data_IF_923870681193
#
_entry.id   IF_923870681193
#
_cell.length_a   1.000
_cell.length_b   1.000
_cell.length_c   1.000
_cell.angle_alpha   90.00
_cell.angle_beta   90.00
_cell.angle_gamma   90.00
#
_symmetry.space_group_name_H-M   'P 1'
#
loop_
_entity.id
_entity.type
_entity.pdbx_description
1 polymer ?
#
# COMPACT_ATOMS: atom_id res chain seq x y z
N UNK A 1 26.29 -13.10 5.07
CA UNK A 1 25.05 -12.92 4.85
C UNK A 1 25.07 -11.28 4.85
N UNK A 2 24.48 -10.80 3.66
CA UNK A 2 24.60 -9.39 3.00
C UNK A 2 23.67 -8.76 3.26
N UNK A 3 24.28 -7.92 4.37
CA UNK A 3 23.26 -7.19 5.47
C UNK A 3 22.02 -6.09 4.49
N UNK A 4 22.09 -6.07 3.31
CA UNK A 4 21.29 -5.43 2.61
C UNK A 4 19.73 -6.19 2.79
N UNK A 5 20.32 -7.23 2.70
CA UNK A 5 19.28 -8.48 3.13
C UNK A 5 17.74 -8.19 4.18
N UNK A 6 18.91 -8.62 4.94
CA UNK A 6 18.41 -8.52 6.44
C UNK A 6 17.68 -6.81 6.39
N UNK A 7 18.39 -5.99 5.82
CA UNK A 7 17.38 -4.33 6.45
C UNK A 7 16.58 -4.43 5.70
N UNK A 8 16.47 -4.85 4.27
CA UNK A 8 15.70 -5.13 3.27
C UNK A 8 14.22 -5.80 3.93
N UNK A 9 14.50 -7.00 4.65
CA UNK A 9 13.35 -7.97 5.12
C UNK A 9 13.15 -7.36 6.79
N UNK A 10 13.51 -6.65 7.24
CA UNK A 10 13.36 -6.10 8.63
C UNK A 10 12.44 -4.78 8.01
N UNK A 11 12.46 -4.16 6.64
CA UNK A 11 12.15 -2.56 6.56
C UNK A 11 10.88 -3.37 6.20
N UNK A 12 10.31 -4.65 4.93
CA UNK A 12 9.56 -5.31 5.41
C UNK A 12 8.56 -5.97 6.41
N UNK A 13 8.71 -5.95 7.25
CA UNK A 13 8.27 -6.44 8.73
C UNK A 13 8.21 -8.36 8.59
N UNK A 14 9.29 -8.66 7.78
CA UNK A 14 9.44 -9.57 7.53
C UNK A 14 10.20 -10.63 7.86
N UNK A 15 11.45 -10.13 8.56
CA UNK A 15 12.59 -10.40 8.72
C UNK A 15 12.15 -12.05 10.10
N UNK A 16 11.96 -11.46 11.13
CA UNK A 16 11.54 -12.52 11.77
C UNK A 16 10.96 -13.79 11.82
N UNK A 17 10.05 -13.58 10.46
CA UNK A 17 9.69 -14.96 10.11
C UNK A 17 9.86 -15.52 8.94
N UNK A 18 10.66 -15.06 8.22
CA UNK A 18 11.82 -16.12 7.29
C UNK A 18 13.15 -16.21 7.03
N UNK A 19 13.76 -15.40 8.49
CA UNK A 19 15.24 -15.76 8.77
C UNK A 19 15.87 -16.86 8.84
N UNK A 20 15.13 -17.72 9.25
CA UNK A 20 15.32 -19.00 9.17
C UNK A 20 15.33 -19.70 8.04
N UNK A 21 14.64 -19.63 6.54
CA UNK A 21 14.15 -20.48 5.61
C UNK A 21 14.64 -19.78 4.24
N UNK A 22 15.89 -18.82 4.38
CA UNK A 22 16.18 -17.63 3.26
C UNK A 22 16.68 -18.29 2.31
N UNK A 23 16.86 -19.50 1.95
CA UNK A 23 17.08 -20.40 0.99
C UNK A 23 15.73 -21.31 0.49
N UNK A 24 14.86 -21.37 1.14
CA UNK A 24 13.70 -21.88 0.92
C UNK A 24 12.39 -21.52 -0.45
N UNK A 25 11.68 -21.77 -1.32
CA UNK A 25 10.79 -21.15 -2.38
C UNK A 25 9.82 -20.40 -1.58
N UNK A 26 10.23 -19.20 -2.10
CA UNK A 26 9.27 -17.62 -2.00
C UNK A 26 7.67 -18.67 -2.20
N UNK A 27 7.50 -19.18 -2.83
CA UNK A 27 6.28 -20.09 -3.00
C UNK A 27 5.82 -20.70 -1.71
N UNK A 28 6.63 -21.13 -0.97
CA UNK A 28 6.18 -21.48 0.76
C UNK A 28 5.05 -20.21 1.38
N UNK A 29 5.54 -18.78 0.95
CA UNK A 29 4.70 -18.37 1.80
C UNK A 29 3.42 -17.35 1.40
N UNK A 30 2.91 -17.26 2.81
CA UNK A 30 1.36 -17.02 2.58
C UNK A 30 2.02 -15.71 1.87
N UNK A 31 0.22 -15.65 1.18
CA UNK A 31 0.02 -14.03 0.42
C UNK A 31 0.47 -12.85 1.08
N UNK A 32 0.14 -12.62 2.30
CA UNK A 32 0.68 -11.55 2.88
C UNK A 32 2.13 -11.59 3.23
N UNK A 33 2.81 -12.44 2.96
CA UNK A 33 4.52 -12.75 3.54
C UNK A 33 4.90 -12.48 1.85
N UNK A 34 4.05 -12.66 0.97
CA UNK A 34 5.10 -12.64 -0.57
C UNK A 34 4.71 -11.24 -0.76
N UNK A 35 3.54 -10.10 -0.54
CA UNK A 35 3.42 -9.13 -0.73
C UNK A 35 4.02 -8.67 0.09
N UNK A 36 4.84 -8.68 1.62
CA UNK A 36 5.59 -8.17 1.69
C UNK A 36 7.14 -7.79 1.57
N UNK A 37 7.55 -9.51 1.18
CA UNK A 37 8.77 -9.53 0.34
C UNK A 37 8.70 -9.04 -0.81
N UNK A 38 7.50 -8.57 -1.65
CA UNK A 38 7.71 -7.91 -2.78
C UNK A 38 7.90 -6.33 -2.15
N UNK A 39 7.59 -5.65 -1.45
CA UNK A 39 7.48 -4.53 -0.59
C UNK A 39 9.22 -4.49 0.11
N UNK A 40 9.55 -5.20 0.08
CA UNK A 40 11.26 -5.76 1.05
C UNK A 40 12.17 -5.82 -0.34
N UNK A 41 12.11 -5.81 -1.07
CA UNK A 41 12.89 -6.68 -2.79
C UNK A 41 12.64 -4.83 -3.16
N UNK A 42 12.02 -4.48 -3.11
CA UNK A 42 11.46 -2.70 -3.86
C UNK A 42 12.79 -1.69 -3.13
N UNK A 43 12.23 -1.87 -1.59
CA UNK A 43 13.19 -1.05 -0.91
C UNK A 43 14.51 -0.96 -0.57
N UNK A 44 15.19 -2.67 -0.59
CA UNK A 44 16.20 -3.15 -1.04
C UNK A 44 16.86 -1.78 -2.34
N UNK A 45 16.53 -1.37 -3.09
CA UNK A 45 17.36 -0.82 -3.79
C UNK A 45 17.30 0.60 -3.28
N UNK A 46 16.83 1.21 -2.04
CA UNK A 46 16.80 2.68 -1.29
C UNK A 46 16.22 3.51 -2.48
N UNK A 47 14.82 3.43 -2.79
CA UNK A 47 14.28 4.56 -4.11
C UNK A 47 13.55 5.63 -3.26
N UNK A 48 13.47 6.30 -3.73
CA UNK A 48 12.74 7.85 -3.32
C UNK A 48 11.47 7.64 -2.97
N UNK A 49 10.71 6.96 -4.15
CA UNK A 49 9.02 6.62 -4.48
C UNK A 49 8.56 5.07 -4.60
N UNK A 50 7.88 4.77 -3.71
CA UNK A 50 7.27 3.48 -3.77
C UNK A 50 5.96 3.42 -4.90
N UNK A 51 6.00 2.73 -5.44
CA UNK A 51 4.62 2.44 -5.90
C UNK A 51 3.72 1.20 -5.96
N UNK A 52 2.80 0.85 -5.02
CA UNK A 52 2.14 -0.16 -4.65
C UNK A 52 0.72 -0.31 -5.69
N UNK A 53 0.55 -1.12 -6.49
CA UNK A 53 -1.01 -0.93 -7.21
C UNK A 53 -1.68 -2.36 -6.53
N UNK A 54 -2.83 -2.06 -6.00
CA UNK A 54 -3.41 -2.96 -5.38
C UNK A 54 -3.13 -3.79 -4.60
N UNK A 55 -2.33 -3.00 -3.55
CA UNK A 55 -1.39 -4.07 -2.40
C UNK A 55 -2.09 -5.24 -1.39
N UNK A 56 -3.44 -5.02 -1.50
CA UNK A 56 -4.06 -5.98 -0.70
C UNK A 56 -5.36 -6.34 -1.12
N UNK A 57 -5.76 -6.53 -2.91
CA UNK A 57 -6.65 -6.91 -3.21
C UNK A 57 -7.04 -8.42 -3.00
N UNK A 58 -6.19 -9.18 -3.14
CA UNK A 58 -5.97 -10.83 -2.92
C UNK A 58 -5.92 -11.38 -0.99
N UNK A 59 -5.74 -10.32 -0.55
CA UNK A 59 -5.32 -10.75 0.97
C UNK A 59 -6.37 -10.69 1.95
N UNK A 60 -6.52 -11.55 3.00
CA UNK A 60 -7.57 -11.81 4.34
C UNK A 60 -7.41 -10.57 4.84
N UNK A 61 -8.59 -10.35 6.02
CA UNK A 61 -8.38 -8.95 6.52
C UNK A 61 -7.17 -8.39 7.34
N UNK A 62 -6.78 -9.60 8.17
CA UNK A 62 -5.61 -9.94 9.04
C UNK A 62 -4.31 -9.41 8.08
N UNK A 63 -4.40 -10.02 7.24
CA UNK A 63 -2.80 -9.62 6.21
C UNK A 63 -3.27 -8.21 5.68
N UNK A 64 -4.26 -8.03 5.35
CA UNK A 64 -4.51 -6.80 4.79
C UNK A 64 -4.23 -5.52 5.93
N UNK A 65 -4.89 -5.61 7.12
CA UNK A 65 -4.37 -4.99 8.12
C UNK A 65 -2.63 -4.52 8.86
N UNK A 66 -1.93 -5.90 8.34
CA UNK A 66 -0.58 -5.81 8.42
C UNK A 66 0.34 -5.17 7.39
N UNK A 67 -0.17 -5.03 5.93
CA UNK A 67 0.05 -4.25 5.00
C UNK A 67 -0.01 -3.11 5.35
N UNK A 68 -1.25 -2.35 5.44
CA UNK A 68 -1.54 -1.34 6.35
C UNK A 68 -0.77 -0.57 7.40
N UNK A 69 -0.46 -1.31 8.42
CA UNK A 69 0.59 -0.95 9.44
C UNK A 69 1.59 -0.54 8.52
N UNK A 70 1.96 -1.66 7.83
CA UNK A 70 3.62 -1.51 6.92
C UNK A 70 3.75 -0.16 6.46
N UNK A 71 2.88 -0.32 5.44
CA UNK A 71 2.28 1.27 4.68
C UNK A 71 3.14 2.70 5.23
N UNK A 72 1.94 2.37 6.71
CA UNK A 72 2.10 3.61 7.79
C UNK A 72 3.30 3.86 8.16
N UNK A 73 4.05 3.03 8.22
CA UNK A 73 5.57 3.19 8.59
C UNK A 73 6.29 3.47 7.34
N UNK A 74 6.35 2.60 6.05
CA UNK A 74 7.15 3.22 5.46
C UNK A 74 6.88 5.11 4.77
N UNK A 75 5.68 5.17 4.80
CA UNK A 75 5.65 6.69 4.44
C UNK A 75 6.14 7.76 5.55
N UNK A 76 6.80 7.10 6.35
CA UNK A 76 7.47 8.11 7.77
C UNK A 76 9.37 8.06 6.78
N UNK A 77 9.17 7.28 5.76
CA UNK A 77 10.66 7.23 5.08
C UNK A 77 10.56 6.93 3.48
N UNK A 78 10.00 7.11 2.96
CA UNK A 78 9.58 7.21 1.39
C UNK A 78 8.35 8.23 1.05
N UNK A 79 7.98 8.61 -0.03
CA UNK A 79 7.04 8.81 -0.80
C UNK A 79 6.42 7.86 -1.51
N UNK A 80 5.20 7.28 -0.65
CA UNK A 80 4.64 6.19 -1.01
C UNK A 80 3.41 6.60 -2.17
N UNK A 81 3.38 5.88 -2.97
CA UNK A 81 1.78 6.27 -3.74
C UNK A 81 1.12 4.86 -3.89
N UNK A 82 -0.02 4.80 -3.48
CA UNK A 82 -1.20 3.51 -3.96
C UNK A 82 -2.30 3.88 -4.90
N UNK A 83 -1.85 2.78 -5.75
CA UNK A 83 -3.45 2.56 -6.52
C UNK A 83 -4.10 1.38 -5.82
N UNK A 84 -5.67 2.06 -5.64
CA UNK A 84 -6.50 1.15 -5.22
C UNK A 84 -7.89 1.40 -5.52
N UNK A 85 -9.02 0.55 -5.37
CA UNK A 85 -10.10 0.83 -5.44
C UNK A 85 -10.80 0.55 -4.34
N UNK A 86 -10.45 0.53 -3.20
CA UNK A 86 -11.04 0.36 -1.54
C UNK A 86 -10.86 1.34 -1.19
N UNK A 87 -12.01 2.21 -1.04
CA UNK A 87 -12.29 3.73 -0.84
C UNK A 87 -12.00 4.19 0.70
N UNK A 88 -12.33 2.59 1.76
CA UNK A 88 -11.96 2.77 3.09
C UNK A 88 -10.01 2.50 3.21
N UNK A 89 -9.56 1.90 2.88
CA UNK A 89 -9.00 2.27 2.46
C UNK A 89 -7.64 3.32 2.16
N UNK A 90 -8.03 3.56 1.23
CA UNK A 90 -7.74 5.23 1.26
C UNK A 90 -7.60 6.31 2.27
N UNK A 91 -8.87 5.97 2.79
CA UNK A 91 -9.56 6.98 3.36
C UNK A 91 -8.17 6.54 4.70
N UNK A 92 -7.90 5.39 5.36
CA UNK A 92 -7.12 4.86 6.37
C UNK A 92 -5.80 5.47 6.41
N UNK A 93 -4.97 5.51 5.01
CA UNK A 93 -3.83 5.19 5.17
C UNK A 93 -3.24 6.47 4.34
N UNK A 94 -4.02 6.90 3.60
CA UNK A 94 -3.38 8.36 2.98
C UNK A 94 -3.53 9.40 3.57
N UNK A 95 -2.40 9.96 3.32
CA UNK A 95 -2.59 12.01 3.50
C UNK A 95 -3.22 13.05 2.70
N UNK A 96 -3.06 12.85 1.08
CA UNK A 96 -3.55 12.93 0.01
C UNK A 96 -4.23 11.97 -0.88
N UNK A 97 -5.40 12.25 -1.46
CA UNK A 97 -6.35 11.24 -1.98
C UNK A 97 -6.30 12.15 -3.63
N UNK A 98 -6.06 11.15 -4.66
CA UNK A 98 -6.33 11.53 -6.26
C UNK A 98 -7.87 10.53 -7.22
N UNK A 99 -8.44 11.01 -6.38
CA UNK A 99 -9.87 10.59 -7.89
C UNK A 99 -9.66 10.53 -9.28
N UNK A 100 -9.45 9.75 -9.68
CA UNK A 100 -9.19 9.41 -10.90
C UNK A 100 -10.13 8.12 -11.57
N UNK A 101 -11.03 9.05 -13.22
CA UNK A 101 -12.27 7.85 -13.67
C UNK A 101 -11.69 8.68 -15.07
N UNK A 102 -11.56 7.24 -15.40
CA UNK A 102 -12.04 6.87 -17.29
C UNK A 102 -10.36 7.71 -17.26
N UNK A 103 -9.53 7.52 -17.13
CA UNK A 103 -7.95 7.96 -17.21
C UNK A 103 -8.05 9.33 -16.85
N UNK A 104 -9.07 10.22 -16.62
CA UNK A 104 -9.06 11.87 -15.91
C UNK A 104 -8.61 11.68 -13.95
N UNK A 105 -7.86 12.59 -14.22
CA UNK A 105 -7.79 13.19 -12.53
C UNK A 105 -8.98 14.05 -12.08
N UNK A 106 -9.88 13.77 -11.61
CA UNK A 106 -11.36 14.58 -11.18
C UNK A 106 -11.07 15.47 -9.69
N UNK A 107 -11.00 14.90 -8.99
CA UNK A 107 -10.33 15.87 -8.31
C UNK A 107 -9.33 15.44 -7.21
N UNK A 108 -7.69 16.25 -6.71
CA UNK A 108 -6.86 15.87 -6.01
C UNK A 108 -6.67 16.65 -4.58
N UNK A 109 -7.15 16.41 -3.41
CA UNK A 109 -6.31 17.44 -2.24
C UNK A 109 -6.16 16.00 -1.13
N UNK A 110 -6.25 16.90 0.36
CA UNK A 110 -6.23 15.98 1.39
C UNK A 110 -7.36 14.86 1.77
N UNK A 111 -7.08 13.92 1.96
CA UNK A 111 -7.83 12.50 1.99
C UNK A 111 -9.01 13.08 2.73
N UNK A 112 -8.72 13.89 3.86
CA UNK A 112 -9.89 14.64 4.71
C UNK A 112 -11.40 15.00 4.17
N UNK A 113 -10.87 15.64 3.02
CA UNK A 113 -11.56 16.66 2.15
C UNK A 113 -12.04 15.82 1.66
N UNK A 114 -11.42 14.83 0.74
CA UNK A 114 -11.58 14.50 -0.38
C UNK A 114 -13.20 13.42 -0.15
N UNK A 115 -13.25 12.87 1.13
CA UNK A 115 -13.60 12.08 1.73
C UNK A 115 -14.84 12.38 2.42
N UNK A 116 -15.14 13.37 2.81
CA UNK A 116 -15.97 14.66 3.86
C UNK A 116 -16.50 15.45 2.81
N UNK A 117 -15.47 16.31 2.41
CA UNK A 117 -16.20 17.29 1.95
C UNK A 117 -15.37 17.91 0.00
N UNK A 118 -15.83 17.11 -0.32
CA UNK A 118 -15.16 16.51 -1.81
C UNK A 118 -15.60 18.31 -2.82
N UNK A 119 -14.87 18.85 -3.57
CA UNK A 119 -15.34 19.66 -4.38
C UNK A 119 -16.29 19.40 -5.79
N UNK A 120 -16.05 18.59 -6.33
CA UNK A 120 -16.87 17.71 -7.30
C UNK A 120 -17.41 16.77 -7.06
N UNK A 121 -18.82 17.29 -8.09
CA UNK A 121 -20.01 16.25 -7.56
C UNK A 121 -19.77 14.88 -7.86
N UNK A 122 -18.93 14.50 -9.17
CA UNK A 122 -18.37 13.12 -9.39
C UNK A 122 -17.98 12.54 -8.32
N UNK A 123 -16.83 13.26 -7.95
CA UNK A 123 -16.27 12.43 -6.39
C UNK A 123 -17.14 12.09 -5.48
N UNK A 124 -18.09 13.42 -4.91
CA UNK A 124 -19.00 13.04 -3.95
C UNK A 124 -19.98 11.69 -4.27
N UNK A 125 -20.73 11.73 -5.42
CA UNK A 125 -21.38 11.09 -6.40
C UNK A 125 -20.19 9.37 -5.68
N UNK A 126 -19.19 9.57 -6.45
CA UNK A 126 -18.60 7.89 -6.36
C UNK A 126 -18.14 7.79 -5.26
N UNK A 127 -18.20 8.74 -3.94
CA UNK A 127 -17.75 8.31 -2.06
C UNK A 127 -19.16 7.58 -1.46
N UNK A 128 -20.71 8.27 -2.52
CA UNK A 128 -21.52 7.76 -1.91
C UNK A 128 -22.35 7.04 -2.12
N UNK A 129 -21.68 5.89 -3.48
CA UNK A 129 -22.56 4.75 -4.04
C UNK A 129 -23.55 5.41 -5.34
N UNK A 130 -23.58 6.66 -5.48
CA UNK A 130 -24.25 7.20 -6.34
C UNK A 130 -23.98 7.27 -7.77
N UNK A 131 -23.03 6.00 -7.92
CA UNK A 131 -22.11 6.11 -9.43
C UNK A 131 -23.28 5.15 -10.19
N UNK A 132 -23.46 5.85 -11.58
CA UNK A 132 -24.33 5.12 -12.28
C UNK A 132 -25.33 5.45 -13.47
#
# INVERSE_FOLDING_TARGET
MNDRVEQALRGGALWDEVKDKLNQSAQSLSGGQQQRLCIARTIALRPQVLLLDEPTSALDPISTGRIEQLITELKTQYTVIIVTHNMQQAARVSDNTAFMFMGELIEYGKTDQIFTTPKMKQTEDYITGRFG
#
